data_IF_561247538613
#
_entry.id   IF_561247538613
#
_cell.length_a   1.000
_cell.length_b   1.000
_cell.length_c   1.000
_cell.angle_alpha   90.00
_cell.angle_beta   90.00
_cell.angle_gamma   90.00
#
_symmetry.space_group_name_H-M   'P 1'
#
loop_
_entity.id
_entity.type
_entity.pdbx_description
1 polymer ?
#
# COMPACT_ATOMS: atom_id res chain seq x y z
N UNK A 1 -26.95 -2.71 17.07
CA UNK A 1 -26.27 -4.45 16.17
C UNK A 1 -25.07 -4.21 15.00
N UNK A 2 -24.36 -5.11 15.41
CA UNK A 2 -23.27 -4.99 14.84
C UNK A 2 -23.28 -5.28 13.30
N UNK A 3 -23.33 -4.51 12.32
CA UNK A 3 -23.06 -4.32 11.03
C UNK A 3 -22.02 -6.05 10.31
N UNK A 4 -21.16 -6.18 10.87
CA UNK A 4 -20.38 -7.35 10.69
C UNK A 4 -20.57 -9.04 11.04
N UNK A 5 -21.83 -8.61 11.76
CA UNK A 5 -22.32 -9.88 12.38
C UNK A 5 -23.46 -10.79 11.12
N UNK A 6 -23.60 -9.61 10.48
CA UNK A 6 -25.16 -9.89 9.66
C UNK A 6 -23.87 -10.13 7.98
N UNK A 7 -22.87 -9.96 8.01
CA UNK A 7 -22.28 -9.80 6.53
C UNK A 7 -21.13 -11.02 6.67
N UNK A 8 -20.84 -11.75 7.73
CA UNK A 8 -19.58 -12.28 8.14
C UNK A 8 -18.36 -11.42 8.52
N UNK A 9 -17.68 -11.64 9.14
CA UNK A 9 -16.43 -10.97 10.18
C UNK A 9 -15.54 -10.84 8.78
N UNK A 10 -14.81 -9.80 8.72
CA UNK A 10 -13.40 -9.47 7.75
C UNK A 10 -12.54 -10.78 8.20
N UNK A 11 -12.30 -11.61 9.37
CA UNK A 11 -11.10 -12.11 9.16
C UNK A 11 -11.60 -13.82 8.63
N UNK A 12 -13.02 -13.91 8.41
CA UNK A 12 -13.91 -15.41 8.14
C UNK A 12 -14.08 -15.27 6.89
N UNK A 13 -14.62 -13.91 6.05
CA UNK A 13 -14.88 -13.60 4.96
C UNK A 13 -14.34 -12.87 4.18
N UNK A 14 -14.11 -13.15 2.64
CA UNK A 14 -13.04 -12.47 1.72
C UNK A 14 -14.63 -11.62 1.25
N UNK A 15 -13.92 -10.62 0.47
CA UNK A 15 -14.56 -9.20 0.22
C UNK A 15 -15.75 -9.73 -0.39
N UNK A 16 -15.76 -10.32 -1.89
CA UNK A 16 -16.78 -11.12 -2.37
C UNK A 16 -17.63 -11.17 -1.59
N UNK A 17 -17.38 -12.42 -0.64
CA UNK A 17 -18.38 -13.23 0.05
C UNK A 17 -19.33 -12.30 1.12
N UNK A 18 -18.79 -11.12 1.74
CA UNK A 18 -19.39 -9.92 2.44
C UNK A 18 -20.24 -9.08 1.49
N UNK A 19 -19.83 -8.70 -0.10
CA UNK A 19 -20.53 -8.23 -0.81
C UNK A 19 -21.86 -9.02 -1.18
N UNK A 20 -21.80 -10.68 -1.45
CA UNK A 20 -22.68 -11.06 -1.53
C UNK A 20 -23.94 -11.48 -0.44
N UNK A 21 -23.22 -11.61 1.05
CA UNK A 21 -24.45 -11.60 1.87
C UNK A 21 -25.29 -10.29 2.04
N UNK A 22 -24.29 -9.46 1.84
CA UNK A 22 -24.98 -7.78 1.96
C UNK A 22 -26.22 -7.80 0.74
N UNK A 23 -26.16 -8.08 -0.10
CA UNK A 23 -27.36 -8.53 -1.36
C UNK A 23 -27.94 -9.70 -1.28
N UNK A 24 -27.71 -10.62 -0.56
CA UNK A 24 -28.92 -11.32 -0.09
C UNK A 24 -29.63 -10.63 1.08
N UNK A 25 -29.37 -10.15 2.02
CA UNK A 25 -29.62 -9.52 3.44
C UNK A 25 -30.81 -8.36 2.87
N UNK A 26 -30.23 -7.97 1.74
CA UNK A 26 -31.38 -6.57 1.14
C UNK A 26 -32.15 -7.39 0.18
N UNK A 27 -32.05 -8.51 -0.46
CA UNK A 27 -32.84 -8.86 -1.11
C UNK A 27 -34.04 -9.95 -0.16
N UNK A 28 -33.54 -10.49 1.20
CA UNK A 28 -34.55 -10.86 1.83
C UNK A 28 -35.46 -9.51 2.28
N UNK A 29 -34.90 -8.64 2.56
CA UNK A 29 -35.96 -7.04 2.88
C UNK A 29 -37.07 -7.27 1.93
N UNK A 30 -36.01 -6.54 0.96
CA UNK A 30 -37.10 -5.65 -0.06
C UNK A 30 -38.24 -6.72 -0.46
N UNK A 31 -37.72 -8.62 -0.74
CA UNK A 31 -38.89 -9.36 -0.81
C UNK A 31 -40.18 -9.54 0.19
N UNK A 32 -39.58 -9.66 1.57
CA UNK A 32 -40.29 -8.94 2.44
C UNK A 32 -41.58 -8.08 2.41
N UNK A 33 -40.81 -7.09 2.33
CA UNK A 33 -41.58 -6.05 2.38
C UNK A 33 -42.38 -5.95 1.04
N UNK A 34 -42.38 -6.26 -0.20
CA UNK A 34 -43.08 -6.71 -1.37
C UNK A 34 -44.25 -7.85 -0.75
N UNK A 35 -43.54 -8.63 0.20
CA UNK A 35 -44.87 -9.91 0.41
C UNK A 35 -46.12 -8.98 1.32
N UNK A 36 -45.72 -8.02 2.16
CA UNK A 36 -46.24 -7.37 3.10
C UNK A 36 -47.31 -6.22 1.98
N UNK A 37 -46.49 -5.46 1.15
CA UNK A 37 -47.47 -4.62 0.69
C UNK A 37 -48.37 -5.51 -0.47
N UNK A 38 -47.74 -6.45 -0.89
CA UNK A 38 -48.73 -7.22 -1.73
C UNK A 38 -50.10 -7.56 -1.14
N UNK A 39 -50.00 -8.36 0.11
CA UNK A 39 -51.00 -8.40 1.04
C UNK A 39 -51.99 -7.30 1.21
N UNK A 40 -51.58 -6.44 1.57
CA UNK A 40 -52.51 -5.17 1.91
C UNK A 40 -52.83 -4.59 0.94
N UNK A 41 -52.69 -4.44 -0.06
CA UNK A 41 -53.10 -4.12 -1.82
C UNK A 41 -54.04 -4.77 -2.40
N UNK A 42 -54.25 -6.18 -1.71
CA UNK A 42 -55.21 -7.19 -2.26
C UNK A 42 -54.57 -8.01 -3.82
N UNK A 43 -53.47 -7.73 -3.89
CA UNK A 43 -53.26 -8.39 -5.09
C UNK A 43 -53.14 -9.86 -5.39
N UNK A 44 -54.02 -10.38 -4.94
CA UNK A 44 -54.30 -12.19 -4.82
C UNK A 44 -53.30 -12.84 -4.72
N UNK A 45 -53.48 -13.52 -3.89
CA UNK A 45 -52.40 -14.67 -3.30
C UNK A 45 -51.46 -15.17 -4.18
N UNK A 46 -51.60 -15.07 -5.19
CA UNK A 46 -50.70 -15.81 -6.43
C UNK A 46 -49.41 -14.91 -6.20
N UNK A 47 -49.72 -13.42 -5.97
CA UNK A 47 -48.58 -12.64 -6.33
C UNK A 47 -48.11 -12.52 -4.80
N UNK A 48 -48.66 -12.68 -4.08
CA UNK A 48 -47.60 -12.89 -2.38
C UNK A 48 -46.83 -13.81 -2.37
N UNK A 49 -47.70 -15.08 -2.70
CA UNK A 49 -46.85 -16.64 -3.01
C UNK A 49 -45.53 -16.33 -3.58
N UNK A 50 -45.22 -15.76 -4.42
CA UNK A 50 -43.84 -15.58 -5.08
C UNK A 50 -43.24 -14.83 -4.54
N UNK A 51 -44.10 -13.28 -4.39
CA UNK A 51 -42.93 -12.38 -3.30
C UNK A 51 -42.51 -13.79 -1.72
N UNK A 52 -43.24 -14.47 -1.30
CA UNK A 52 -43.26 -15.56 -0.30
C UNK A 52 -41.94 -16.49 -0.93
N UNK A 53 -42.10 -16.95 -1.79
CA UNK A 53 -40.88 -17.94 -2.47
C UNK A 53 -39.81 -17.52 -2.57
N UNK A 54 -39.89 -15.90 -3.09
CA UNK A 54 -38.09 -14.96 -3.35
C UNK A 54 -37.68 -14.42 -2.06
N UNK A 55 -38.30 -14.74 -1.16
CA UNK A 55 -37.66 -14.90 0.20
C UNK A 55 -37.04 -15.39 0.82
N UNK A 56 -37.66 -16.34 1.09
CA UNK A 56 -37.83 -17.83 1.30
C UNK A 56 -36.13 -18.53 0.59
N UNK A 57 -36.32 -18.74 -0.68
CA UNK A 57 -35.24 -18.89 -1.61
C UNK A 57 -33.68 -17.66 -1.43
N UNK A 58 -33.92 -16.75 -0.94
CA UNK A 58 -32.66 -15.74 -0.36
C UNK A 58 -32.44 -16.26 0.59
N UNK A 59 -33.35 -16.18 1.89
CA UNK A 59 -33.08 -17.13 2.96
C UNK A 59 -32.22 -18.62 2.86
N UNK A 60 -32.47 -18.93 2.13
CA UNK A 60 -32.07 -20.28 2.03
C UNK A 60 -30.30 -20.29 1.39
N UNK A 61 -30.25 -19.30 0.10
CA UNK A 61 -28.81 -18.56 -0.17
C UNK A 61 -27.85 -18.21 0.64
N UNK A 62 -28.46 -17.16 1.32
CA UNK A 62 -27.90 -16.90 2.92
C UNK A 62 -27.36 -17.87 3.52
N UNK A 63 -28.31 -18.53 4.23
CA UNK A 63 -27.83 -19.53 5.16
C UNK A 63 -26.88 -20.30 4.47
N UNK A 64 -26.80 -21.45 2.89
CA UNK A 64 -25.71 -21.75 2.50
C UNK A 64 -24.80 -20.43 2.24
N UNK A 65 -24.61 -19.61 2.20
CA UNK A 65 -23.42 -18.69 1.88
C UNK A 65 -22.44 -18.22 3.23
N UNK A 66 -23.54 -17.99 4.45
CA UNK A 66 -22.96 -17.51 5.71
C UNK A 66 -22.18 -19.25 6.53
N UNK A 67 -23.48 -20.22 6.38
CA UNK A 67 -23.24 -21.05 7.54
C UNK A 67 -22.55 -22.20 6.79
N UNK A 68 -22.67 -22.43 5.60
CA UNK A 68 -21.86 -23.93 4.69
C UNK A 68 -21.28 -23.38 4.05
N UNK A 69 -20.63 -22.07 3.93
CA UNK A 69 -19.31 -21.61 3.27
C UNK A 69 -19.43 -21.68 2.02
N UNK A 70 -20.33 -22.02 1.22
CA UNK A 70 -20.88 -22.06 -0.35
C UNK A 70 -20.67 -20.96 -1.28
N UNK A 71 -20.13 -20.09 -1.23
CA UNK A 71 -20.31 -18.36 -1.56
C UNK A 71 -19.75 -18.76 -3.00
N UNK A 72 -18.89 -19.36 -3.81
CA UNK A 72 -19.25 -19.79 -5.21
C UNK A 72 -19.97 -20.44 -5.95
N UNK A 73 -20.75 -21.46 -5.12
CA UNK A 73 -22.21 -22.11 -5.93
C UNK A 73 -23.29 -21.19 -5.73
N UNK A 74 -23.66 -20.51 -4.06
CA UNK A 74 -24.80 -19.13 -3.96
C UNK A 74 -24.55 -17.99 -5.11
N UNK A 75 -22.84 -18.02 -5.42
CA UNK A 75 -23.24 -16.65 -6.26
C UNK A 75 -23.53 -16.55 -7.31
N UNK A 76 -22.91 -17.96 -8.21
CA UNK A 76 -23.60 -18.61 -9.66
C UNK A 76 -25.29 -18.39 -9.36
N UNK A 77 -26.34 -18.96 -8.39
CA UNK A 77 -27.24 -19.30 -7.99
C UNK A 77 -28.03 -17.85 -8.10
N UNK A 78 -27.49 -17.14 -7.52
CA UNK A 78 -28.09 -15.94 -7.39
C UNK A 78 -27.93 -15.16 -8.45
N UNK A 79 -26.89 -15.11 -9.16
CA UNK A 79 -26.64 -14.55 -10.71
C UNK A 79 -27.91 -14.95 -11.78
N UNK A 80 -28.17 -16.12 -11.54
CA UNK A 80 -29.06 -17.21 -12.59
C UNK A 80 -30.43 -17.23 -11.62
N UNK A 81 -31.14 -16.98 -10.92
CA UNK A 81 -31.85 -16.45 -10.17
C UNK A 81 -32.31 -15.12 -10.89
N UNK A 82 -31.99 -14.03 -10.54
CA UNK A 82 -31.56 -12.74 -10.88
C UNK A 82 -32.14 -12.45 -12.47
N UNK A 83 -31.35 -13.29 -13.10
CA UNK A 83 -31.12 -13.07 -14.67
C UNK A 83 -31.63 -13.33 -15.60
N UNK A 84 -32.41 -14.74 -15.30
CA UNK A 84 -33.60 -16.20 -15.63
C UNK A 84 -34.59 -16.31 -15.26
N UNK A 85 -34.70 -15.91 -13.67
CA UNK A 85 -36.01 -15.96 -13.11
C UNK A 85 -36.86 -15.06 -12.85
N UNK A 86 -36.06 -13.91 -11.41
CA UNK A 86 -36.44 -12.62 -11.40
C UNK A 86 -37.06 -11.79 -12.18
N UNK A 87 -35.98 -11.97 -13.20
CA UNK A 87 -36.07 -10.89 -14.03
C UNK A 87 -37.67 -11.20 -14.90
N UNK A 88 -37.44 -12.07 -15.65
CA UNK A 88 -39.10 -11.75 -16.31
C UNK A 88 -40.39 -12.06 -15.59
N UNK A 89 -39.84 -12.86 -13.96
CA UNK A 89 -41.23 -12.41 -13.23
C UNK A 89 -41.29 -11.38 -12.69
N UNK A 90 -40.67 -10.50 -12.52
CA UNK A 90 -40.90 -9.65 -11.82
C UNK A 90 -40.92 -8.30 -13.58
N UNK A 91 -40.86 -8.37 -14.73
CA UNK A 91 -41.25 -7.53 -15.94
C UNK A 91 -42.90 -8.25 -16.17
N UNK A 92 -43.08 -9.53 -16.32
CA UNK A 92 -44.77 -10.14 -16.31
C UNK A 92 -45.64 -9.80 -15.15
N UNK A 93 -45.30 -9.33 -13.32
CA UNK A 93 -45.98 -9.16 -12.81
C UNK A 93 -45.78 -7.69 -12.55
N UNK A 94 -45.36 -6.90 -12.60
CA UNK A 94 -44.46 -5.30 -12.30
C UNK A 94 -44.90 -4.17 -13.59
N UNK A 95 -45.90 -4.74 -14.54
CA UNK A 95 -46.03 -3.59 -15.40
C UNK A 95 -45.38 -3.09 -16.79
N UNK A 96 -44.50 -4.79 -16.65
CA UNK A 96 -43.49 -4.48 -17.90
C UNK A 96 -42.29 -2.58 -18.03
N UNK A 97 -42.43 -2.50 -19.30
CA UNK A 97 -42.23 -1.52 -19.31
C UNK A 97 -42.87 -0.07 -18.76
N UNK A 98 -44.12 -0.27 -18.45
CA UNK A 98 -45.04 0.70 -18.28
C UNK A 98 -44.89 1.14 -15.99
N UNK A 99 -44.49 -0.18 -15.70
CA UNK A 99 -44.11 -0.44 -14.09
C UNK A 99 -42.63 0.03 -13.98
N UNK A 100 -42.61 -0.49 -12.57
CA UNK A 100 -41.30 -0.76 -11.71
C UNK A 100 -40.35 -1.65 -11.80
N UNK A 101 -40.73 -2.54 -13.04
CA UNK A 101 -39.63 -3.55 -13.02
C UNK A 101 -38.30 -3.37 -13.71
N UNK A 102 -38.21 -1.87 -14.46
CA UNK A 102 -37.13 -1.34 -15.63
C UNK A 102 -36.30 -0.62 -14.87
N UNK A 103 -36.51 -0.42 -12.99
CA UNK A 103 -35.60 0.18 -12.39
C UNK A 103 -34.44 -1.58 -11.60
N UNK A 104 -35.47 -2.28 -10.83
CA UNK A 104 -34.91 -3.34 -10.67
C UNK A 104 -33.81 -3.93 -11.80
N UNK A 105 -33.88 -3.93 -12.80
CA UNK A 105 -32.85 -4.63 -14.38
C UNK A 105 -31.63 -3.62 -13.78
N UNK A 106 -31.93 -2.31 -13.58
CA UNK A 106 -30.58 -1.67 -13.26
C UNK A 106 -29.43 -2.10 -12.23
N UNK A 107 -30.42 -2.16 -11.30
CA UNK A 107 -29.91 -2.78 -9.81
C UNK A 107 -28.67 -4.65 -10.15
N UNK A 108 -30.50 -5.24 -11.00
CA UNK A 108 -29.29 -6.25 -10.88
C UNK A 108 -28.04 -6.32 -12.14
N UNK A 109 -28.04 -5.20 -12.98
CA UNK A 109 -26.70 -4.98 -13.28
C UNK A 109 -25.74 -4.79 -12.73
N UNK A 110 -25.97 -3.87 -11.90
CA UNK A 110 -24.90 -2.94 -11.01
C UNK A 110 -24.62 -4.46 -9.99
N UNK A 111 -25.35 -5.45 -9.76
CA UNK A 111 -24.91 -6.67 -8.67
C UNK A 111 -24.29 -7.52 -9.55
N UNK A 112 -24.09 -7.89 -10.99
CA UNK A 112 -23.44 -8.94 -12.06
C UNK A 112 -22.28 -8.09 -11.69
N UNK A 113 -22.08 -6.57 -11.90
CA UNK A 113 -21.02 -6.14 -12.94
C UNK A 113 -19.99 -5.73 -11.06
N UNK A 114 -20.69 -5.98 -10.03
CA UNK A 114 -20.16 -6.16 -8.64
C UNK A 114 -19.54 -7.74 -8.42
N UNK A 115 -20.35 -8.79 -8.70
CA UNK A 115 -20.55 -10.26 -8.00
C UNK A 115 -19.20 -10.66 -9.03
N UNK A 116 -19.54 -10.89 -10.13
CA UNK A 116 -18.68 -11.14 -11.35
C UNK A 116 -17.27 -10.38 -11.61
N UNK A 117 -16.14 -11.49 -12.41
CA UNK A 117 -14.86 -10.74 -12.84
C UNK A 117 -15.07 -11.11 -14.28
N UNK A 118 -13.91 -10.72 -14.81
CA UNK A 118 -13.12 -11.01 -16.04
C UNK A 118 -14.34 -11.26 -17.38
N UNK A 119 -14.37 -12.17 -17.95
CA UNK A 119 -15.39 -12.77 -19.45
C UNK A 119 -16.92 -12.35 -18.68
N UNK A 120 -17.12 -13.72 -17.78
CA UNK A 120 -18.08 -13.80 -17.42
C UNK A 120 -19.02 -12.96 -17.11
N UNK A 121 -18.60 -12.01 -16.53
CA UNK A 121 -19.21 -10.53 -16.13
C UNK A 121 -19.85 -10.48 -17.15
N UNK A 122 -19.14 -9.87 -18.28
CA UNK A 122 -19.78 -9.36 -19.73
C UNK A 122 -20.88 -10.42 -20.32
N UNK A 123 -20.56 -11.59 -20.10
CA UNK A 123 -21.62 -13.11 -20.29
C UNK A 123 -22.88 -12.52 -20.02
N UNK A 124 -23.22 -12.05 -18.65
CA UNK A 124 -24.05 -12.27 -18.11
C UNK A 124 -24.90 -10.70 -17.51
N UNK A 125 -24.09 -9.84 -17.75
CA UNK A 125 -24.46 -8.74 -18.49
C UNK A 125 -25.19 -8.60 -19.71
N UNK A 126 -24.64 -9.45 -21.03
CA UNK A 126 -25.12 -9.49 -22.02
C UNK A 126 -26.59 -10.48 -22.02
N UNK A 127 -26.36 -11.83 -21.18
CA UNK A 127 -27.29 -12.35 -20.80
C UNK A 127 -28.86 -11.41 -20.61
N UNK A 128 -28.65 -10.61 -19.71
CA UNK A 128 -29.61 -9.77 -18.62
C UNK A 128 -30.00 -8.59 -20.01
N UNK A 129 -29.75 -8.49 -20.95
CA UNK A 129 -29.83 -7.31 -22.24
C UNK A 129 -30.37 -8.14 -22.77
N UNK A 130 -29.89 -9.20 -23.19
CA UNK A 130 -30.60 -10.40 -24.15
C UNK A 130 -32.65 -10.33 -24.02
N UNK A 131 -32.31 -11.23 -22.45
CA UNK A 131 -33.58 -11.32 -22.41
C UNK A 131 -34.53 -10.35 -21.71
N UNK A 132 -34.32 -9.24 -21.46
CA UNK A 132 -34.52 -7.62 -20.93
C UNK A 132 -35.09 -7.61 -22.96
N UNK A 133 -34.45 -7.25 -23.55
CA UNK A 133 -34.51 -7.05 -25.03
C UNK A 133 -36.10 -8.25 -25.56
N UNK A 134 -35.44 -9.05 -25.38
CA UNK A 134 -36.77 -10.36 -25.55
C UNK A 134 -37.67 -9.96 -25.01
N UNK A 135 -38.01 -10.08 -23.46
CA UNK A 135 -39.27 -9.56 -22.98
C UNK A 135 -39.97 -8.04 -23.44
N UNK A 136 -39.14 -7.14 -23.90
CA UNK A 136 -39.65 -5.71 -25.01
C UNK A 136 -40.50 -6.03 -25.82
N UNK A 137 -39.97 -6.98 -26.68
CA UNK A 137 -40.42 -7.42 -27.92
C UNK A 137 -41.49 -7.96 -27.76
N UNK A 138 -41.75 -9.36 -26.55
CA UNK A 138 -42.91 -10.20 -26.29
C UNK A 138 -43.75 -9.19 -25.60
N UNK A 139 -43.23 -7.96 -24.94
CA UNK A 139 -44.41 -6.73 -24.47
C UNK A 139 -45.22 -6.85 -25.68
N UNK A 140 -44.38 -6.09 -26.93
CA UNK A 140 -45.10 -5.34 -27.95
C UNK A 140 -46.17 -6.48 -28.69
N UNK A 141 -45.62 -7.79 -29.01
CA UNK A 141 -46.66 -8.10 -29.59
C UNK A 141 -47.70 -9.20 -28.87
N UNK A 142 -47.68 -9.31 -27.60
CA UNK A 142 -48.68 -9.62 -26.51
C UNK A 142 -48.54 -9.04 -25.63
N UNK A 143 -49.68 -7.98 -25.39
CA UNK A 143 -49.25 -6.85 -24.32
C UNK A 143 -50.28 -7.74 -23.06
N UNK A 144 -51.38 -8.14 -23.44
CA UNK A 144 -52.11 -9.33 -22.16
C UNK A 144 -51.29 -10.03 -21.66
N UNK A 145 -50.30 -10.12 -21.79
CA UNK A 145 -49.47 -11.46 -21.07
C UNK A 145 -48.82 -10.48 -19.60
N UNK A 146 -48.77 -9.27 -19.52
CA UNK A 146 -48.32 -8.19 -18.80
C UNK A 146 -49.66 -7.87 -17.71
N UNK A 147 -49.10 -8.01 -16.56
CA UNK A 147 -49.93 -7.58 -15.60
C UNK A 147 -50.52 -6.25 -15.49
N UNK A 148 -51.74 -5.14 -15.38
CA UNK A 148 -51.71 -4.34 -15.85
C UNK A 148 -51.80 -3.89 -14.27
N UNK A 149 -52.30 -2.13 -13.82
CA UNK A 149 -52.64 -1.77 -12.87
C UNK A 149 -54.27 -1.52 -13.17
N UNK A 150 -54.47 -1.65 -11.54
CA UNK A 150 -56.37 -1.74 -11.63
C UNK A 150 -55.99 -0.28 -11.08
N UNK A 151 -55.50 0.80 -10.63
CA UNK A 151 -55.67 1.94 -10.55
C UNK A 151 -54.49 2.91 -11.11
N UNK A 152 -54.42 4.09 -11.36
CA UNK A 152 -53.07 5.10 -11.37
C UNK A 152 -52.41 5.24 -10.85
N UNK A 153 -53.08 4.99 -9.06
CA UNK A 153 -52.63 5.36 -7.79
C UNK A 153 -51.63 4.39 -7.62
N UNK A 154 -51.86 2.78 -7.71
CA UNK A 154 -50.87 1.71 -7.70
C UNK A 154 -49.84 2.16 -8.95
N UNK A 155 -50.04 2.00 -9.60
CA UNK A 155 -48.42 2.17 -11.02
C UNK A 155 -48.02 3.74 -10.27
N UNK A 156 -48.36 4.71 -10.01
CA UNK A 156 -47.49 6.17 -9.43
C UNK A 156 -47.16 5.73 -8.14
N UNK A 157 -47.49 4.56 -6.86
CA UNK A 157 -47.02 3.91 -6.05
C UNK A 157 -45.89 3.15 -6.22
N UNK A 158 -46.13 1.78 -6.83
CA UNK A 158 -44.99 1.41 -7.56
C UNK A 158 -44.12 1.89 -8.19
N UNK A 159 -44.40 2.38 -9.51
CA UNK A 159 -43.09 3.18 -9.64
C UNK A 159 -42.10 3.99 -9.01
N UNK A 160 -42.39 4.65 -7.75
CA UNK A 160 -41.90 5.53 -7.07
C UNK A 160 -41.16 4.42 -6.25
N UNK A 161 -42.00 3.97 -5.47
CA UNK A 161 -41.02 2.70 -4.70
C UNK A 161 -40.15 2.25 -5.31
N UNK A 162 -40.23 1.40 -6.45
CA UNK A 162 -39.17 1.05 -7.47
C UNK A 162 -37.95 2.04 -7.80
N UNK A 163 -37.88 2.97 -8.11
CA UNK A 163 -37.08 3.86 -7.91
C UNK A 163 -36.06 4.47 -6.88
N UNK A 164 -36.82 4.26 -5.74
CA UNK A 164 -36.43 5.12 -4.23
C UNK A 164 -35.64 3.37 -4.01
N UNK A 165 -35.87 2.73 -4.21
CA UNK A 165 -35.58 0.93 -3.76
C UNK A 165 -34.18 0.81 -4.46
N UNK A 166 -34.35 0.99 -6.07
CA UNK A 166 -32.88 1.17 -6.91
C UNK A 166 -31.76 1.90 -6.47
N UNK A 167 -32.31 3.51 -6.24
CA UNK A 167 -31.11 4.49 -5.94
C UNK A 167 -30.53 4.05 -4.45
N UNK A 168 -31.64 3.82 -3.41
CA UNK A 168 -31.06 2.89 -2.27
C UNK A 168 -29.91 2.10 -2.36
N UNK A 169 -30.29 1.30 -2.96
CA UNK A 169 -29.73 -0.21 -2.96
C UNK A 169 -28.11 0.19 -3.98
N UNK A 170 -28.37 1.03 -4.80
CA UNK A 170 -26.95 0.89 -5.60
C UNK A 170 -26.04 1.72 -5.20
N UNK A 171 -26.55 2.79 -4.65
CA UNK A 171 -25.99 3.70 -3.41
C UNK A 171 -25.44 3.00 -2.20
N UNK A 172 -25.77 2.34 -1.83
CA UNK A 172 -25.81 1.12 -0.66
C UNK A 172 -23.92 0.21 -1.42
N UNK A 173 -24.61 -0.24 -2.35
CA UNK A 173 -23.60 -1.17 -3.11
C UNK A 173 -22.35 -0.40 -3.24
N UNK A 174 -22.22 1.05 -4.11
CA UNK A 174 -21.11 1.58 -4.11
C UNK A 174 -20.60 2.35 -3.26
N UNK A 175 -21.08 2.47 -2.01
CA UNK A 175 -20.45 2.93 -0.85
C UNK A 175 -19.76 1.36 0.02
N UNK A 176 -20.25 0.24 -0.30
CA UNK A 176 -19.48 -0.62 0.43
C UNK A 176 -18.39 -0.99 -0.67
N UNK A 177 -18.67 -1.06 -2.22
CA UNK A 177 -17.24 -1.20 -2.79
C UNK A 177 -16.00 0.29 -2.47
N UNK A 178 -16.65 1.61 -2.53
CA UNK A 178 -15.53 2.84 -2.32
C UNK A 178 -15.00 2.47 -0.86
N UNK A 179 -16.01 2.16 0.05
CA UNK A 179 -15.12 1.55 1.67
C UNK A 179 -14.15 0.65 1.59
N UNK A 180 -14.39 -0.19 0.43
CA UNK A 180 -13.43 -1.28 0.42
C UNK A 180 -12.30 -0.93 -0.25
N UNK A 181 -12.70 -0.15 -1.31
CA UNK A 181 -11.49 0.44 -2.29
C UNK A 181 -9.96 1.47 -1.08
N UNK A 182 -10.91 2.21 -0.49
CA UNK A 182 -10.17 3.49 0.01
C UNK A 182 -8.98 2.15 1.33
N UNK A 183 -10.33 1.55 1.92
CA UNK A 183 -9.32 0.70 2.83
C UNK A 183 -8.08 -0.46 2.47
N UNK A 184 -8.45 -0.79 1.28
CA UNK A 184 -7.38 -1.54 0.28
C UNK A 184 -6.34 -0.46 0.36
N UNK A 185 -6.61 0.47 -0.30
CA UNK A 185 -5.72 1.53 -0.99
C UNK A 185 -4.44 2.25 0.36
N UNK A 186 -5.47 2.33 1.24
CA UNK A 186 -4.78 2.64 2.70
C UNK A 186 -3.88 1.51 3.04
N UNK A 187 -4.35 0.27 3.09
CA UNK A 187 -3.32 -1.23 3.58
C UNK A 187 -2.36 -0.91 2.63
N UNK A 188 -2.50 -1.33 1.36
CA UNK A 188 -1.11 -0.91 0.87
C UNK A 188 -0.01 0.25 1.03
N UNK A 189 -0.87 1.44 0.36
CA UNK A 189 0.43 2.13 1.15
C UNK A 189 0.66 2.40 2.45
N UNK A 190 0.39 1.90 3.75
CA UNK A 190 0.93 1.46 4.85
C UNK A 190 1.97 0.34 5.02
N UNK A 191 1.85 -0.95 3.87
CA UNK A 191 2.77 -1.62 4.06
C UNK A 191 4.33 -1.34 2.89
N UNK A 192 3.90 -0.49 2.26
CA UNK A 192 5.14 0.75 1.09
C UNK A 192 5.60 1.29 1.85
N UNK A 193 5.21 1.87 3.12
CA UNK A 193 5.79 2.88 4.06
C UNK A 193 6.73 2.03 4.97
N UNK A 194 6.01 1.16 5.41
CA UNK A 194 7.01 0.07 6.00
C UNK A 194 7.87 -0.58 5.80
N UNK A 195 7.77 -0.69 4.20
CA UNK A 195 8.88 -1.80 3.91
C UNK A 195 10.08 -0.55 3.39
N UNK A 196 9.96 0.36 2.64
CA UNK A 196 11.10 1.58 2.96
C UNK A 196 11.23 2.24 4.01
N UNK A 197 10.77 2.28 5.06
CA UNK A 197 11.08 2.51 6.28
C UNK A 197 12.05 1.78 6.58
N UNK A 198 12.23 0.16 6.85
CA UNK A 198 12.96 -0.87 7.11
C UNK A 198 14.25 -0.91 5.87
N UNK A 199 13.62 -0.64 4.55
CA UNK A 199 15.00 -0.59 3.52
C UNK A 199 15.76 0.55 3.84
N UNK A 200 15.43 1.82 4.71
CA UNK A 200 16.28 2.84 4.49
C UNK A 200 17.00 2.62 6.50
N UNK A 201 16.00 1.83 7.68
CA UNK A 201 16.64 1.73 8.31
C UNK A 201 17.96 0.05 8.31
N UNK A 202 17.04 -0.59 7.35
CA UNK A 202 18.57 -1.69 6.68
C UNK A 202 19.76 -1.21 6.43
N UNK A 203 20.00 -0.43 5.71
CA UNK A 203 20.70 0.78 4.95
C UNK A 203 22.04 1.32 5.69
N UNK A 204 21.00 2.00 6.45
CA UNK A 204 21.38 2.94 7.63
C UNK A 204 22.62 1.99 8.38
N UNK A 205 21.59 0.57 8.90
CA UNK A 205 22.63 -0.17 9.57
C UNK A 205 23.83 -0.95 9.17
N UNK A 206 23.63 -1.33 7.58
CA UNK A 206 24.87 -1.58 7.00
C UNK A 206 26.43 -0.29 6.58
N UNK A 207 25.32 0.60 6.26
CA UNK A 207 26.92 1.84 6.21
C UNK A 207 27.29 1.90 7.46
N UNK A 208 26.78 1.62 8.73
CA UNK A 208 27.64 1.84 9.84
C UNK A 208 28.55 0.75 10.39
N UNK A 209 27.75 0.00 10.34
CA UNK A 209 28.58 -1.59 9.96
C UNK A 209 29.93 -1.36 8.88
N UNK A 210 29.61 -1.13 7.91
CA UNK A 210 30.87 -1.02 6.83
C UNK A 210 31.85 0.16 7.24
N UNK A 211 31.43 1.34 7.73
CA UNK A 211 31.87 2.60 7.87
C UNK A 211 32.77 2.41 9.43
N UNK A 212 32.26 1.67 10.22
CA UNK A 212 33.05 1.72 11.35
C UNK A 212 34.22 0.34 11.34
N UNK A 213 33.76 -0.70 10.39
CA UNK A 213 34.62 -2.51 10.09
C UNK A 213 36.04 -1.52 9.46
N UNK A 214 35.54 -0.44 8.81
CA UNK A 214 37.13 -0.27 8.18
C UNK A 214 38.08 0.04 8.51
N UNK A 215 39.49 -0.36 8.45
CA UNK A 215 40.87 -0.18 9.20
C UNK A 215 41.36 1.25 8.70
N UNK A 216 40.52 1.80 7.65
CA UNK A 216 41.20 3.35 7.23
C UNK A 216 40.45 4.03 8.52
N UNK A 217 41.12 5.11 8.43
CA UNK A 217 40.81 6.27 9.62
C UNK A 217 39.82 6.90 8.88
N UNK A 218 38.58 7.23 9.17
CA UNK A 218 37.58 7.78 8.11
C UNK A 218 36.74 9.12 8.92
N UNK A 219 36.83 10.05 8.59
CA UNK A 219 36.07 11.32 9.03
C UNK A 219 34.71 11.39 7.86
N UNK A 220 33.80 12.34 8.51
CA UNK A 220 33.04 12.76 7.49
C UNK A 220 32.40 14.38 8.38
N UNK A 221 32.67 15.08 7.25
CA UNK A 221 32.73 16.63 7.92
C UNK A 221 31.83 17.35 6.51
N UNK A 222 31.24 18.90 7.30
CA UNK A 222 30.28 19.78 6.38
C UNK A 222 31.55 20.49 5.87
N UNK A 223 31.07 20.59 4.59
CA UNK A 223 31.65 21.13 3.80
C UNK A 223 31.83 22.89 4.07
N UNK A 224 30.96 23.35 4.36
CA UNK A 224 30.59 24.65 4.46
C UNK A 224 31.00 25.34 6.02
N UNK A 225 31.36 24.56 6.83
CA UNK A 225 31.88 24.83 8.45
C UNK A 225 32.60 24.02 9.27
N UNK A 226 33.02 23.29 8.07
CA UNK A 226 34.35 21.90 8.83
C UNK A 226 33.51 21.07 10.03
N UNK A 227 32.22 21.33 9.92
CA UNK A 227 31.70 20.46 11.67
C UNK A 227 31.87 19.02 11.50
N UNK A 228 32.74 18.05 12.39
CA UNK A 228 32.49 16.55 12.11
C UNK A 228 30.98 16.21 12.55
N UNK A 229 30.46 15.50 11.20
CA UNK A 229 28.73 14.64 11.56
C UNK A 229 29.20 13.12 12.01
N UNK A 230 30.43 12.41 11.39
CA UNK A 230 30.58 11.19 11.93
C UNK A 230 32.34 10.98 11.37
N UNK A 231 32.53 10.12 12.30
CA UNK A 231 33.86 9.59 12.47
C UNK A 231 33.62 8.47 12.96
N UNK A 232 34.92 7.30 11.92
CA UNK A 232 34.51 5.38 12.35
C UNK A 232 35.48 5.42 13.21
N UNK A 233 35.75 3.91 14.08
CA UNK A 233 35.96 3.69 15.45
C UNK A 233 37.37 3.28 15.58
N UNK A 234 37.87 3.17 13.68
CA UNK A 234 39.46 3.25 13.80
C UNK A 234 40.38 4.46 14.04
N UNK A 235 39.43 5.63 13.74
CA UNK A 235 39.85 7.44 13.71
C UNK A 235 40.12 7.55 14.94
N UNK A 236 38.84 6.86 16.28
CA UNK A 236 38.62 7.58 17.41
C UNK A 236 39.66 6.44 17.90
N UNK A 237 39.85 5.20 17.91
CA UNK A 237 41.36 4.19 18.51
C UNK A 237 42.30 4.99 18.18
N UNK A 238 42.92 5.54 17.41
CA UNK A 238 44.23 6.15 16.68
C UNK A 238 44.25 7.46 17.29
N UNK A 239 43.40 8.46 17.37
CA UNK A 239 43.72 9.86 18.31
C UNK A 239 43.50 9.50 19.47
N UNK A 240 42.39 8.42 20.36
CA UNK A 240 42.20 8.20 21.74
C UNK A 240 41.21 9.41 21.96
N UNK A 241 40.22 9.98 20.96
CA UNK A 241 39.58 10.85 21.35
C UNK A 241 37.98 9.73 21.87
N UNK A 242 36.70 10.32 21.90
CA UNK A 242 35.50 9.67 22.38
C UNK A 242 34.81 10.35 21.16
N UNK A 243 33.59 9.64 20.72
CA UNK A 243 32.97 9.88 19.68
C UNK A 243 32.35 11.74 20.48
N UNK A 244 31.69 11.57 21.10
CA UNK A 244 30.91 12.73 21.57
C UNK A 244 32.03 13.78 22.34
N UNK A 245 33.23 14.14 21.67
CA UNK A 245 33.93 14.65 22.09
C UNK A 245 34.27 15.31 21.14
N UNK A 246 33.58 14.97 19.58
CA UNK A 246 34.29 15.17 18.10
C UNK A 246 32.95 15.52 17.51
N UNK A 247 32.37 14.64 17.43
CA UNK A 247 30.90 15.29 16.48
C UNK A 247 30.11 16.28 17.24
N UNK A 248 29.92 17.22 15.98
CA UNK A 248 29.45 18.67 16.39
C UNK A 248 30.42 19.67 16.32
N UNK A 249 31.68 19.59 16.58
CA UNK A 249 33.08 20.06 16.34
C UNK A 249 33.41 20.72 15.31
N UNK A 250 33.70 21.63 15.00
CA UNK A 250 34.65 22.35 13.89
C UNK A 250 36.35 21.73 13.70
N UNK A 251 36.59 21.35 12.63
CA UNK A 251 38.29 20.73 12.58
C UNK A 251 38.86 22.08 13.50
N UNK A 252 38.59 22.86 13.43
CA UNK A 252 39.98 23.66 14.61
C UNK A 252 39.16 24.10 16.10
N UNK A 253 38.58 23.37 16.16
CA UNK A 253 38.05 22.87 17.80
C UNK A 253 38.58 21.69 17.90
N UNK A 254 38.87 20.37 17.29
CA UNK A 254 39.53 19.81 17.54
C UNK A 254 40.90 19.67 16.74
N UNK A 255 41.59 20.49 18.11
CA UNK A 255 43.50 20.61 17.49
C UNK A 255 43.63 19.57 17.02
N UNK A 256 43.79 18.40 16.12
CA UNK A 256 44.64 17.44 15.71
C UNK A 256 45.79 17.52 14.91
N UNK A 257 45.60 19.04 13.79
CA UNK A 257 46.55 19.05 12.63
C UNK A 257 47.75 20.25 13.91
N UNK A 258 49.34 19.77 13.63
CA UNK A 258 50.13 20.29 13.88
C UNK A 258 50.31 21.98 13.37
N UNK A 259 51.03 22.77 13.92
CA UNK A 259 50.84 23.86 13.73
C UNK A 259 51.44 24.48 12.27
N UNK A 260 52.66 23.41 11.94
CA UNK A 260 53.09 23.44 10.79
C UNK A 260 51.66 22.58 9.76
N UNK A 261 51.07 22.05 9.67
CA UNK A 261 50.30 21.26 8.77
C UNK A 261 48.75 22.10 8.52
N UNK A 262 48.83 23.32 9.46
CA UNK A 262 47.52 24.08 9.13
C UNK A 262 47.52 24.80 7.94
N UNK A 263 48.94 24.70 7.56
CA UNK A 263 49.04 26.01 5.95
C UNK A 263 48.83 24.90 4.75
N UNK A 264 48.68 23.84 4.81
CA UNK A 264 48.20 22.41 3.61
C UNK A 264 46.49 22.86 3.94
N UNK A 265 46.18 23.84 2.73
CA UNK A 265 44.69 23.72 2.57
C UNK A 265 44.21 22.67 1.98
N UNK A 266 43.35 21.65 2.95
CA UNK A 266 42.81 20.37 2.66
C UNK A 266 42.20 20.40 1.38
N UNK A 267 41.37 21.89 0.95
CA UNK A 267 40.62 22.48 0.45
C UNK A 267 41.26 22.36 -1.29
N UNK A 268 42.54 22.52 -1.35
CA UNK A 268 43.17 22.91 -2.17
C UNK A 268 43.62 21.25 -3.02
N UNK A 269 43.75 20.43 -2.26
CA UNK A 269 43.71 19.26 -2.60
C UNK A 269 43.18 18.52 -3.72
N UNK A 270 43.45 17.94 -4.65
CA UNK A 270 42.53 17.78 -6.17
C UNK A 270 42.25 16.29 -5.39
N UNK A 271 40.72 16.01 -5.62
CA UNK A 271 39.64 14.83 -5.77
C UNK A 271 40.70 13.54 -5.45
N UNK A 272 40.94 12.66 -4.89
CA UNK A 272 41.43 11.31 -5.25
C UNK A 272 42.88 11.75 -5.15
N UNK A 273 43.41 12.86 -5.11
CA UNK A 273 44.84 12.83 -4.63
C UNK A 273 45.42 12.89 -2.80
N UNK A 274 46.57 11.73 -2.50
CA UNK A 274 46.98 11.30 -1.40
C UNK A 274 48.09 12.61 -1.27
N UNK A 275 47.90 12.89 0.19
CA UNK A 275 48.75 13.69 0.71
C UNK A 275 49.17 12.90 2.16
N UNK A 276 50.31 13.26 2.55
CA UNK A 276 51.20 12.81 3.99
C UNK A 276 50.62 14.36 4.71
N UNK A 277 50.27 14.07 5.96
CA UNK A 277 49.77 14.99 7.00
C UNK A 277 50.50 14.35 8.57
N UNK A 278 50.85 15.31 9.06
CA UNK A 278 51.71 15.10 10.64
C UNK A 278 50.53 15.88 11.45
N UNK A 279 49.63 14.38 12.29
CA UNK A 279 48.65 14.83 13.18
C UNK A 279 49.00 14.54 14.61
N UNK A 280 48.58 15.32 15.58
CA UNK A 280 48.32 14.78 16.99
C UNK A 280 47.20 14.23 17.67
N UNK A 281 47.64 13.03 18.23
CA UNK A 281 46.24 12.10 19.28
C UNK A 281 46.37 13.55 20.27
N UNK A 282 44.89 13.29 21.32
CA UNK A 282 44.51 13.89 22.73
C UNK A 282 45.80 14.02 23.62
N UNK A 283 46.34 12.94 23.25
CA UNK A 283 47.84 12.53 24.56
C UNK A 283 48.86 13.27 24.32
N UNK A 284 49.03 14.00 23.09
CA UNK A 284 50.03 14.59 22.13
C UNK A 284 50.61 14.13 21.37
N UNK A 285 51.20 12.72 21.36
CA UNK A 285 51.59 12.19 20.44
C UNK A 285 51.41 12.12 18.64
N UNK A 286 52.66 12.64 17.98
CA UNK A 286 52.71 13.07 16.65
C UNK A 286 52.75 11.56 15.81
N UNK A 287 51.35 11.79 15.06
CA UNK A 287 51.18 10.46 14.01
C UNK A 287 51.48 11.17 12.54
N UNK A 288 51.82 10.28 11.89
CA UNK A 288 52.42 10.59 10.22
C UNK A 288 51.42 9.81 9.30
N UNK A 289 50.14 10.64 8.45
CA UNK A 289 48.88 10.27 8.32
C UNK A 289 49.25 10.49 7.02
N UNK A 290 48.74 9.09 5.74
CA UNK A 290 48.53 9.52 4.32
C UNK A 290 47.08 10.07 4.37
N UNK A 291 46.60 10.84 3.70
CA UNK A 291 45.22 11.20 3.63
C UNK A 291 44.54 11.25 2.63
N UNK A 292 43.50 11.05 1.79
CA UNK A 292 42.50 11.38 0.90
C UNK A 292 41.34 11.57 1.11
N UNK A 293 40.79 12.73 -0.01
CA UNK A 293 39.60 13.41 0.18
C UNK A 293 38.51 13.04 -0.74
N UNK A 294 37.31 12.86 -0.48
CA UNK A 294 36.28 12.50 -1.42
C UNK A 294 35.07 13.63 -1.03
N UNK A 295 34.25 14.46 -2.00
CA UNK A 295 33.14 14.97 -2.07
C UNK A 295 32.13 14.14 -1.70
N UNK A 296 31.02 14.44 -0.89
CA UNK A 296 29.60 13.34 -1.01
C UNK A 296 28.77 14.06 -0.63
N UNK A 297 27.20 13.41 -0.78
CA UNK A 297 25.87 14.46 -0.02
C UNK A 297 25.71 13.60 0.89
N UNK A 298 25.54 14.50 1.29
CA UNK A 298 24.46 13.50 2.66
C UNK A 298 23.54 14.43 2.81
N UNK A 299 21.89 14.07 2.91
CA UNK A 299 20.90 14.79 3.14
C UNK A 299 20.76 16.37 2.56
N UNK A 300 21.35 16.38 1.26
CA UNK A 300 21.48 16.93 -0.09
C UNK A 300 22.40 18.42 0.87
N UNK A 301 23.07 17.94 1.79
CA UNK A 301 24.03 18.87 2.08
C UNK A 301 25.91 18.52 1.37
N UNK A 302 26.50 19.28 0.70
CA UNK A 302 27.77 18.59 0.73
C UNK A 302 28.82 18.70 1.71
N UNK A 303 29.08 17.78 1.68
CA UNK A 303 30.31 17.27 2.85
C UNK A 303 31.46 16.69 2.45
N UNK A 304 32.27 16.48 3.12
CA UNK A 304 34.19 15.53 2.75
C UNK A 304 34.01 14.52 3.43
N UNK A 305 34.14 13.60 2.98
CA UNK A 305 34.59 12.18 3.37
C UNK A 305 36.35 11.92 3.38
N UNK A 306 36.95 12.08 4.32
CA UNK A 306 38.52 12.08 4.49
C UNK A 306 38.63 10.86 4.89
N UNK A 307 39.34 10.16 4.00
CA UNK A 307 39.96 8.58 4.54
C UNK A 307 41.93 8.84 4.96
N UNK A 308 42.27 7.99 5.76
CA UNK A 308 43.47 8.48 6.42
C UNK A 308 43.80 6.67 6.43
N UNK A 309 45.31 6.78 6.50
CA UNK A 309 46.04 5.71 7.08
C UNK A 309 46.92 5.75 7.77
N UNK A 310 47.44 5.52 9.12
CA UNK A 310 48.51 6.11 9.81
C UNK A 310 49.60 5.14 9.43
N UNK A 311 50.71 5.78 8.82
CA UNK A 311 51.98 4.92 8.22
C UNK A 311 52.93 5.60 9.33
N UNK A 312 52.87 6.29 10.81
CA UNK A 312 53.44 6.58 11.72
C UNK A 312 54.79 5.17 12.04
N UNK A 313 54.21 3.86 12.30
CA UNK A 313 55.10 3.21 12.24
C UNK A 313 55.76 2.95 11.05
N UNK A 314 55.39 3.07 9.67
CA UNK A 314 56.30 2.72 8.63
C UNK A 314 57.36 3.50 8.37
N UNK A 315 57.00 5.00 8.25
CA UNK A 315 57.73 6.17 8.39
C UNK A 315 59.01 5.91 9.51
N UNK A 316 58.85 5.27 10.24
CA UNK A 316 59.54 5.77 11.44
C UNK A 316 60.66 4.26 11.26
N UNK A 317 60.29 3.12 10.88
CA UNK A 317 61.10 2.06 10.43
C UNK A 317 62.36 2.36 9.41
N UNK A 318 61.75 3.05 7.69
CA UNK A 318 62.34 3.85 6.77
C UNK A 318 63.47 4.49 7.04
N UNK A 319 63.02 5.31 7.57
CA UNK A 319 64.49 6.66 8.73
C UNK A 319 65.12 5.82 9.43
N UNK A 320 65.10 5.04 10.24
CA UNK A 320 66.16 3.88 11.14
C UNK A 320 66.69 2.83 9.96
N UNK A 321 65.85 2.45 9.17
CA UNK A 321 66.58 1.98 8.26
C UNK A 321 67.84 2.90 7.35
N UNK A 322 67.37 4.01 7.10
CA UNK A 322 68.40 4.87 6.06
C UNK A 322 69.15 5.75 7.01
N UNK A 323 69.08 5.63 7.91
CA UNK A 323 69.76 6.04 9.17
C UNK A 323 70.84 4.78 9.52
N UNK A 324 70.82 3.90 9.33
CA UNK A 324 71.88 2.59 10.19
C UNK A 324 72.78 1.94 8.39
N UNK A 325 72.19 2.49 7.51
CA UNK A 325 72.46 2.63 5.77
C UNK A 325 73.95 3.60 6.26
N UNK A 326 73.49 4.94 6.40
CA UNK A 326 74.37 5.88 6.23
C UNK A 326 75.18 5.81 7.28
N UNK A 327 75.04 5.19 8.52
CA UNK A 327 76.33 5.22 9.29
C UNK A 327 77.49 3.70 9.34
N UNK A 328 76.52 2.60 8.20
CA UNK A 328 77.63 1.69 8.05
C UNK A 328 78.50 2.20 6.75
N UNK A 329 77.84 2.84 5.91
CA UNK A 329 78.56 3.71 4.95
C UNK A 329 79.97 4.66 5.27
N UNK A 330 79.83 5.36 6.40
CA UNK A 330 80.48 5.72 7.18
C UNK A 330 82.01 5.32 7.56
N UNK A 331 81.07 4.45 8.53
CA UNK A 331 82.12 3.30 9.15
C UNK A 331 83.33 2.42 7.85
N UNK A 332 82.57 2.32 6.79
CA UNK A 332 83.60 1.33 5.57
C UNK A 332 84.32 2.80 5.09
N UNK A 333 84.23 4.08 4.70
CA UNK A 333 85.26 4.96 4.48
C UNK A 333 85.97 5.00 5.46
N UNK A 334 85.50 5.07 7.06
CA UNK A 334 87.30 5.13 8.03
C UNK A 334 87.92 4.24 7.92
N UNK A 335 87.34 3.39 7.63
CA UNK A 335 88.67 1.94 7.76
C UNK A 335 89.34 1.72 6.27
#
# INVERSE_FOLDING_TARGET
>A
MNYDSFIGNKADFPFEHRVLNTILVYGIGITALAMIMNYLLDLGPVIVGISGVLCFTFGILYYLSLVRKKCRLVRFCVIFLLVFITTPVLWITNGGLSGGSTFFILTFSSTIAILLRGYLRIVMVGCLALVTLGLIVAEYWHPLLISGYNSGFARYADISCGLLIAIIVNTALFIVIINHYIDEHKRANQYLAEMDRQKIESLNRQFGRVFNASPALMAIYREKDYVYLAVNDAWLASLGYERHEIIGLTKEQVDILLPEERQVDLSELTLGTLAEIKVRTKQGEARDWLVSKAKIQIEGQDCILLSAMDRTVLNNMERKIAHLDRLNLVGEIAA
#
